data_IF_659597199512
#
_entry.id   IF_659597199512
#
_cell.length_a   1.000
_cell.length_b   1.000
_cell.length_c   1.000
_cell.angle_alpha   90.00
_cell.angle_beta   90.00
_cell.angle_gamma   90.00
#
_symmetry.space_group_name_H-M   'P 1'
#
loop_
_entity.id
_entity.type
_entity.pdbx_description
1 polymer ?
#
# COMPACT_ATOMS: atom_id res chain seq x y z
N UNK A 1 -10.41 25.57 55.97
CA UNK A 1 -11.44 25.35 54.68
C UNK A 1 -11.02 25.90 53.68
N UNK A 2 -9.82 25.34 52.61
CA UNK A 2 -9.22 25.39 51.55
C UNK A 2 -9.10 23.95 50.84
N UNK A 3 -8.94 22.70 51.15
CA UNK A 3 -8.16 21.35 50.86
C UNK A 3 -9.38 20.84 50.58
N UNK A 4 -10.77 20.36 50.75
CA UNK A 4 -11.56 19.60 50.58
C UNK A 4 -12.36 19.97 49.21
N UNK A 5 -12.39 21.09 48.10
CA UNK A 5 -12.71 21.27 47.22
C UNK A 5 -11.61 21.19 45.58
N UNK A 6 -10.35 20.82 46.21
CA UNK A 6 -10.18 20.38 44.38
C UNK A 6 -10.39 18.82 44.44
N UNK A 7 -10.88 17.83 45.37
CA UNK A 7 -10.66 16.85 44.88
C UNK A 7 -11.80 16.32 44.26
N UNK A 8 -12.93 17.27 44.36
CA UNK A 8 -14.32 16.90 44.07
C UNK A 8 -14.41 17.68 42.51
N UNK A 9 -13.78 18.42 41.54
CA UNK A 9 -13.49 18.51 40.17
C UNK A 9 -12.74 17.87 39.34
N UNK A 10 -11.89 16.44 39.97
CA UNK A 10 -10.96 15.63 39.33
C UNK A 10 -11.90 14.57 38.64
N UNK A 11 -13.07 14.55 38.76
CA UNK A 11 -14.45 13.29 38.85
C UNK A 11 -15.10 14.01 37.73
N UNK A 12 -15.01 14.47 36.54
CA UNK A 12 -15.80 14.76 35.61
C UNK A 12 -14.79 15.08 34.27
N UNK A 13 -13.65 14.21 34.20
CA UNK A 13 -13.21 14.70 33.12
C UNK A 13 -12.68 13.23 32.31
N UNK A 14 -13.01 11.99 32.33
CA UNK A 14 -12.89 10.90 31.60
C UNK A 14 -14.09 10.65 31.28
N UNK A 15 -14.76 10.64 30.44
CA UNK A 15 -15.59 11.12 29.51
C UNK A 15 -14.87 11.25 28.22
N UNK A 16 -13.83 11.56 27.68
CA UNK A 16 -13.49 11.74 26.50
C UNK A 16 -12.23 10.79 26.15
N UNK A 17 -12.84 9.49 25.95
CA UNK A 17 -12.05 8.22 24.70
C UNK A 17 -13.16 7.22 24.77
N UNK A 18 -14.35 7.33 24.15
CA UNK A 18 -14.54 6.20 23.39
C UNK A 18 -14.56 6.57 22.52
N UNK A 19 -13.03 5.56 21.89
CA UNK A 19 -13.24 5.58 20.60
C UNK A 19 -14.03 5.15 20.11
N UNK A 20 -14.63 5.98 18.87
CA UNK A 20 -15.45 5.07 17.94
C UNK A 20 -15.89 4.44 17.35
N UNK A 21 -15.92 2.72 18.08
CA UNK A 21 -16.19 1.34 16.80
C UNK A 21 -16.78 1.39 15.80
N UNK A 22 -16.61 2.78 15.01
CA UNK A 22 -16.85 3.02 13.88
C UNK A 22 -16.38 4.33 13.53
N UNK A 23 -16.17 4.71 12.33
CA UNK A 23 -15.45 5.98 11.75
C UNK A 23 -15.52 6.29 10.00
N UNK A 24 -16.01 7.16 9.31
CA UNK A 24 -16.64 7.76 8.19
C UNK A 24 -15.60 7.45 7.20
N UNK A 25 -14.96 6.63 6.02
CA UNK A 25 -14.30 6.37 5.39
C UNK A 25 -14.28 7.27 4.08
N UNK A 26 -15.64 7.70 3.88
CA UNK A 26 -16.13 8.52 2.73
C UNK A 26 -17.36 9.29 3.24
N UNK A 27 -17.98 10.28 2.07
CA UNK A 27 -19.21 10.52 2.26
C UNK A 27 -20.30 9.35 1.96
N UNK A 28 -21.32 9.00 3.09
CA UNK A 28 -22.10 7.93 3.11
C UNK A 28 -21.46 6.70 3.31
N UNK A 29 -20.60 6.09 3.55
CA UNK A 29 -19.91 5.22 4.03
C UNK A 29 -19.06 4.89 5.18
N UNK A 30 -19.16 4.05 6.42
CA UNK A 30 -18.65 3.65 7.57
C UNK A 30 -18.39 2.56 7.61
N UNK A 31 -16.93 2.74 8.36
CA UNK A 31 -16.89 1.14 8.87
C UNK A 31 -16.75 0.65 9.95
N UNK A 32 -17.26 -0.26 10.51
CA UNK A 32 -17.66 -0.81 11.41
C UNK A 32 -16.33 -1.66 12.19
N UNK A 33 -15.70 -1.59 13.36
CA UNK A 33 -14.88 -2.38 13.94
C UNK A 33 -15.77 -3.55 14.98
N UNK A 34 -15.79 -4.95 14.28
CA UNK A 34 -16.16 -5.80 15.06
C UNK A 34 -15.16 -6.85 15.54
N UNK A 35 -15.36 -7.12 16.78
CA UNK A 35 -14.07 -8.15 17.69
C UNK A 35 -15.10 -9.45 17.12
N UNK A 36 -14.51 -10.12 16.25
CA UNK A 36 -14.60 -11.34 15.54
C UNK A 36 -14.29 -12.47 16.29
N UNK A 37 -15.48 -12.48 17.60
CA UNK A 37 -14.88 -13.52 18.29
C UNK A 37 -16.73 -14.26 18.76
N UNK A 38 -16.81 -15.34 19.10
CA UNK A 38 -18.37 -16.21 19.10
C UNK A 38 -18.92 -15.13 20.17
N UNK A 39 -18.05 -15.04 21.09
CA UNK A 39 -18.52 -14.33 22.72
C UNK A 39 -19.04 -13.28 22.07
N UNK A 40 -18.37 -12.15 21.32
CA UNK A 40 -18.20 -10.42 21.38
C UNK A 40 -19.89 -10.08 21.18
N UNK A 41 -20.33 -9.31 21.78
CA UNK A 41 -21.46 -8.66 20.69
C UNK A 41 -21.68 -7.74 19.54
N UNK A 42 -22.63 -7.70 19.13
CA UNK A 42 -22.53 -6.64 17.96
C UNK A 42 -22.22 -4.67 18.11
N UNK A 43 -21.72 -4.42 17.09
CA UNK A 43 -21.27 -3.10 17.38
C UNK A 43 -22.82 -2.49 17.24
N UNK A 44 -23.34 -1.46 18.30
CA UNK A 44 -24.49 -0.42 18.21
C UNK A 44 -24.19 0.77 16.88
N UNK A 45 -24.81 0.36 15.76
CA UNK A 45 -24.89 2.12 15.16
C UNK A 45 -25.91 2.56 15.25
N UNK A 46 -25.97 4.20 15.15
CA UNK A 46 -26.98 4.84 14.85
C UNK A 46 -26.91 5.57 13.20
N UNK A 47 -28.17 5.49 12.62
CA UNK A 47 -27.78 5.80 11.32
C UNK A 47 -28.78 6.94 10.90
N UNK A 48 -28.32 7.98 10.49
CA UNK A 48 -29.61 9.44 10.32
C UNK A 48 -29.68 9.09 8.88
N UNK A 49 -30.67 9.55 8.71
CA UNK A 49 -31.24 10.10 7.11
C UNK A 49 -31.66 11.68 7.18
N UNK A 50 -30.46 11.81 6.16
CA UNK A 50 -30.62 13.28 6.24
C UNK A 50 -31.20 14.01 4.74
N UNK A 51 -32.72 14.51 5.43
CA UNK A 51 -33.50 14.59 4.92
C UNK A 51 -34.74 15.60 5.39
N UNK A 52 -35.22 16.71 4.54
CA UNK A 52 -36.08 17.61 5.42
C UNK A 52 -37.80 16.72 5.54
N UNK A 53 -37.82 15.94 4.89
CA UNK A 53 -38.76 14.67 5.43
C UNK A 53 -39.65 13.96 6.85
N UNK A 54 -40.24 14.15 7.24
CA UNK A 54 -40.64 13.54 8.54
C UNK A 54 -40.99 12.36 8.61
N UNK A 55 -41.75 11.85 7.50
CA UNK A 55 -42.06 10.17 7.52
C UNK A 55 -41.23 9.69 6.75
N UNK A 56 -40.25 9.08 7.23
CA UNK A 56 -39.33 8.26 6.44
C UNK A 56 -39.26 6.92 6.98
N UNK A 57 -38.41 5.80 6.05
CA UNK A 57 -38.46 4.11 6.86
C UNK A 57 -36.96 3.81 6.22
N UNK A 58 -36.59 2.77 6.55
CA UNK A 58 -35.27 2.56 6.06
C UNK A 58 -35.33 0.93 5.61
N UNK A 59 -34.77 0.46 4.72
CA UNK A 59 -34.26 -0.71 3.71
C UNK A 59 -32.74 -1.05 4.33
N UNK A 60 -33.21 -2.64 4.72
CA UNK A 60 -31.55 -3.23 4.00
C UNK A 60 -31.71 -4.37 2.97
N UNK A 61 -31.09 -4.03 2.22
CA UNK A 61 -31.14 -5.50 1.25
C UNK A 61 -32.72 -6.35 0.52
N UNK A 62 -33.73 -4.07 0.57
CA UNK A 62 -35.15 -5.03 0.19
C UNK A 62 -35.64 -5.39 1.69
N UNK A 63 -35.31 -5.68 2.42
CA UNK A 63 -36.12 -5.68 3.83
C UNK A 63 -36.20 -4.63 4.75
N UNK A 64 -37.30 -4.54 5.13
CA UNK A 64 -38.13 -3.10 6.14
C UNK A 64 -37.22 -3.36 7.25
N UNK A 65 -36.57 -2.01 8.20
CA UNK A 65 -35.73 -2.24 9.40
C UNK A 65 -36.54 -1.75 10.35
N UNK A 66 -37.04 -0.27 10.10
CA UNK A 66 -37.44 0.62 10.84
C UNK A 66 -38.29 1.79 10.54
N UNK A 67 -39.20 2.12 11.02
CA UNK A 67 -39.44 3.84 10.84
C UNK A 67 -39.49 5.04 11.59
N UNK A 68 -38.85 6.10 10.98
CA UNK A 68 -38.24 7.19 11.63
C UNK A 68 -36.70 7.55 11.07
N UNK A 69 -36.35 8.91 11.46
CA UNK A 69 -34.97 9.76 10.77
C UNK A 69 -34.44 8.86 11.18
N UNK A 70 -33.76 8.30 12.68
CA UNK A 70 -32.92 7.62 13.00
C UNK A 70 -33.07 5.95 12.98
N UNK A 71 -32.29 5.02 12.11
CA UNK A 71 -32.26 3.81 12.62
C UNK A 71 -31.05 2.98 13.98
N UNK A 72 -31.25 2.37 14.30
CA UNK A 72 -30.22 1.90 15.59
C UNK A 72 -30.28 0.00 14.86
N UNK A 73 -28.66 0.14 14.37
CA UNK A 73 -28.75 -1.07 13.84
C UNK A 73 -27.70 -1.87 14.82
N UNK A 74 -27.34 -3.27 15.27
CA UNK A 74 -26.62 -4.20 15.59
C UNK A 74 -26.08 -4.42 14.55
N UNK A 75 -24.62 -4.02 14.38
CA UNK A 75 -23.58 -5.05 13.24
C UNK A 75 -22.50 -5.93 14.03
N UNK A 76 -22.97 -7.09 13.75
CA UNK A 76 -21.54 -8.15 14.33
C UNK A 76 -20.58 -9.13 12.92
N UNK A 77 -21.89 -9.36 12.36
CA UNK A 77 -21.47 -9.95 11.19
C UNK A 77 -21.55 -9.48 9.33
N UNK A 78 -21.24 -9.90 8.54
CA UNK A 78 -21.59 -9.57 6.95
C UNK A 78 -22.96 -9.38 6.79
N UNK A 79 -23.67 -9.91 7.36
CA UNK A 79 -24.80 -10.08 6.38
C UNK A 79 -25.40 -8.72 7.60
N UNK A 80 -25.02 -7.77 8.27
CA UNK A 80 -25.54 -6.84 8.92
C UNK A 80 -24.87 -5.97 8.25
N UNK A 81 -23.83 -5.70 7.88
CA UNK A 81 -23.24 -5.12 6.75
C UNK A 81 -24.16 -4.82 5.19
N UNK A 82 -23.59 -3.58 5.06
CA UNK A 82 -23.88 -3.54 3.37
C UNK A 82 -25.10 -1.75 3.04
N UNK A 83 -25.88 -2.04 2.17
CA UNK A 83 -27.01 -1.03 1.94
C UNK A 83 -27.65 -0.40 2.96
N UNK A 84 -27.82 0.29 3.62
CA UNK A 84 -29.13 0.77 4.33
C UNK A 84 -29.62 1.60 3.29
N UNK A 85 -30.54 2.06 3.09
CA UNK A 85 -31.51 2.57 2.13
C UNK A 85 -32.70 3.54 3.03
N UNK A 86 -32.55 4.71 3.17
CA UNK A 86 -33.80 5.74 3.76
C UNK A 86 -34.84 5.88 2.94
N UNK A 87 -35.73 5.79 2.81
CA UNK A 87 -36.79 6.36 1.86
C UNK A 87 -38.08 7.40 2.61
N UNK A 88 -38.87 7.44 1.58
CA UNK A 88 -39.85 8.61 1.93
C UNK A 88 -40.73 7.61 1.99
N UNK A 89 -42.07 8.01 3.27
CA UNK A 89 -43.05 7.21 3.43
C UNK A 89 -44.41 7.05 2.57
N UNK A 90 -44.33 8.84 1.98
CA UNK A 90 -45.12 8.67 1.20
C UNK A 90 -45.21 8.40 -0.38
N UNK A 91 -44.01 8.96 -0.60
CA UNK A 91 -43.30 8.65 -2.79
C UNK A 91 -42.69 7.13 -2.67
N UNK A 92 -42.13 6.62 -1.83
CA UNK A 92 -41.24 5.58 -1.69
C UNK A 92 -40.18 6.38 -2.53
N UNK A 93 -39.59 7.13 -2.43
CA UNK A 93 -38.30 7.30 -3.44
C UNK A 93 -37.11 7.18 -2.07
N UNK A 94 -36.13 7.22 -2.93
CA UNK A 94 -34.76 6.93 -1.82
C UNK A 94 -34.35 8.42 -1.79
N UNK A 95 -34.15 8.58 -0.38
CA UNK A 95 -33.90 10.19 0.05
C UNK A 95 -32.39 9.63 0.61
N UNK A 96 -31.59 8.78 0.72
CA UNK A 96 -29.97 8.73 1.46
C UNK A 96 -30.03 7.19 1.23
N UNK A 97 -28.81 6.83 1.35
CA UNK A 97 -27.93 5.59 1.55
C UNK A 97 -26.69 5.62 2.09
N UNK A 98 -26.75 4.77 3.18
CA UNK A 98 -25.30 4.56 3.88
C UNK A 98 -24.92 3.12 3.84
N UNK A 99 -23.52 3.11 3.18
CA UNK A 99 -23.19 1.76 2.84
C UNK A 99 -22.10 1.84 4.87
N UNK A 100 -22.64 0.25 5.41
CA UNK A 100 -21.45 -0.08 6.26
C UNK A 100 -20.54 -0.78 6.10
N UNK A 101 -19.79 -0.97 5.92
CA UNK A 101 -18.21 -2.24 5.84
C UNK A 101 -17.94 -2.92 7.48
N UNK A 102 -17.45 -3.79 7.07
CA UNK A 102 -16.64 -4.68 8.22
C UNK A 102 -15.54 -4.62 8.12
N UNK A 103 -14.99 -3.85 9.30
CA UNK A 103 -13.59 -4.12 9.95
C UNK A 103 -13.16 -5.27 10.91
N UNK A 104 -12.92 -6.80 10.51
CA UNK A 104 -12.39 -7.42 11.58
C UNK A 104 -11.50 -7.45 12.80
N UNK A 105 -11.74 -7.18 13.93
CA UNK A 105 -10.90 -6.83 14.66
C UNK A 105 -10.80 -8.54 15.56
N UNK A 106 -9.49 -8.63 15.96
CA UNK A 106 -8.66 -10.53 16.88
C UNK A 106 -9.42 -9.23 18.48
N UNK A 107 -8.60 -10.52 19.35
CA UNK A 107 -9.42 -10.45 20.83
C UNK A 107 -7.74 -9.21 21.27
N UNK A 108 -7.11 -8.97 20.58
CA UNK A 108 -5.75 -7.91 20.94
C UNK A 108 -6.46 -6.49 20.40
N UNK A 109 -7.14 -6.62 19.44
CA UNK A 109 -8.00 -5.16 19.16
C UNK A 109 -6.85 -5.06 17.88
N UNK A 110 -6.15 -6.02 16.84
CA UNK A 110 -5.76 -5.60 15.83
C UNK A 110 -6.33 -6.17 14.76
N UNK A 111 -6.25 -5.54 13.93
CA UNK A 111 -6.93 -5.90 12.68
C UNK A 111 -6.69 -7.04 12.12
N UNK A 112 -7.60 -7.96 11.77
CA UNK A 112 -7.34 -9.13 10.72
C UNK A 112 -6.87 -9.09 9.43
N UNK A 113 -5.64 -9.69 9.09
CA UNK A 113 -5.41 -8.95 7.61
C UNK A 113 -5.58 -10.70 6.51
N UNK A 114 -6.38 -10.46 5.70
CA UNK A 114 -6.36 -12.02 4.71
C UNK A 114 -6.67 -11.73 3.48
N UNK A 115 -7.13 -11.04 2.86
CA UNK A 115 -7.77 -10.38 1.78
C UNK A 115 -6.03 -10.62 0.75
N UNK A 116 -5.27 -9.84 1.28
CA UNK A 116 -3.78 -9.85 0.61
C UNK A 116 -2.92 -10.86 1.10
N UNK A 117 -2.14 -11.49 0.02
CA UNK A 117 -0.68 -12.11 0.26
C UNK A 117 0.53 -11.62 0.84
N UNK A 118 0.82 -11.90 1.55
CA UNK A 118 2.31 -11.28 2.06
C UNK A 118 3.41 -12.26 1.15
N UNK A 119 4.21 -10.68 0.96
CA UNK A 119 6.17 -11.29 -0.21
C UNK A 119 6.68 -12.19 1.17
N UNK A 120 7.34 -12.93 0.42
CA UNK A 120 8.39 -13.78 1.47
C UNK A 120 9.72 -12.44 1.48
N UNK A 121 9.79 -12.24 2.53
CA UNK A 121 11.19 -11.79 3.09
C UNK A 121 10.81 -10.12 2.98
N UNK A 122 11.53 -9.23 4.21
CA UNK A 122 11.12 -9.61 5.58
C UNK A 122 10.27 -9.29 6.51
N UNK A 123 9.81 -10.16 7.01
CA UNK A 123 8.08 -10.42 7.54
C UNK A 123 6.90 -9.86 6.43
N UNK A 124 6.03 -10.16 7.30
CA UNK A 124 4.55 -10.11 6.55
C UNK A 124 4.21 -8.79 6.08
N UNK A 125 5.07 -8.43 4.74
CA UNK A 125 4.84 -7.18 4.06
C UNK A 125 3.42 -7.58 2.64
N UNK A 126 2.88 -6.72 3.39
CA UNK A 126 1.48 -6.66 2.17
C UNK A 126 1.63 -5.74 0.74
N UNK A 127 2.40 -4.61 1.25
CA UNK A 127 2.36 -3.45 0.38
C UNK A 127 4.32 -3.16 0.36
N UNK A 128 4.52 -3.49 -0.84
CA UNK A 128 5.80 -3.34 -1.21
C UNK A 128 5.72 -1.87 -2.38
N UNK A 129 6.74 -0.99 -2.30
CA UNK A 129 6.63 0.21 -2.56
C UNK A 129 8.30 0.04 -3.49
N UNK A 130 8.63 0.35 -4.77
CA UNK A 130 10.07 0.44 -5.45
C UNK A 130 10.36 1.54 -5.66
N UNK A 131 11.37 2.36 -5.71
CA UNK A 131 11.45 3.41 -6.60
C UNK A 131 12.87 3.40 -7.25
N UNK A 132 12.69 4.03 -8.71
CA UNK A 132 13.67 3.61 -9.91
C UNK A 132 14.84 4.64 -10.01
N UNK A 133 14.51 5.47 -9.63
CA UNK A 133 15.19 6.49 -9.36
C UNK A 133 14.76 7.93 -8.25
N UNK A 134 15.32 8.92 -8.08
CA UNK A 134 15.21 9.73 -6.73
C UNK A 134 14.14 11.06 -7.64
N UNK A 135 13.23 10.70 -8.64
CA UNK A 135 12.42 11.43 -9.09
C UNK A 135 11.12 11.95 -8.13
N UNK A 136 11.22 11.30 -7.47
CA UNK A 136 9.77 11.25 -6.37
C UNK A 136 8.11 10.14 -6.72
N UNK A 137 8.93 9.49 -7.92
CA UNK A 137 8.13 8.49 -8.60
C UNK A 137 8.42 7.26 -8.23
N UNK A 138 8.04 6.50 -7.47
CA UNK A 138 7.61 5.11 -7.67
C UNK A 138 6.44 4.07 -7.79
N UNK A 139 6.80 3.28 -7.31
CA UNK A 139 5.33 2.30 -7.70
C UNK A 139 5.38 1.30 -6.86
N UNK A 140 4.25 0.90 -6.16
CA UNK A 140 3.57 -0.01 -4.83
C UNK A 140 3.05 -1.27 -5.72
N UNK A 141 3.11 -2.06 -5.26
CA UNK A 141 2.74 -3.42 -5.18
C UNK A 141 2.45 -4.23 -4.48
N UNK A 142 1.25 -4.96 -4.22
CA UNK A 142 0.33 -5.88 -3.52
C UNK A 142 -0.19 -7.05 -4.57
N UNK A 143 -0.67 -8.35 -3.90
CA UNK A 143 -0.47 -9.94 -4.15
C UNK A 143 -1.63 -10.12 -3.45
N UNK A 144 -3.07 -10.96 -4.36
CA UNK A 144 -4.05 -11.32 -3.61
C UNK A 144 -4.58 -12.34 -4.74
N UNK A 145 -4.89 -13.98 -3.50
CA UNK A 145 -5.49 -14.71 -4.25
C UNK A 145 -6.97 -14.98 -4.69
N UNK A 146 -7.49 -13.59 -4.05
CA UNK A 146 -9.09 -13.39 -4.16
C UNK A 146 -9.26 -12.56 -5.91
N UNK A 147 -9.88 -13.37 -6.53
CA UNK A 147 -9.84 -13.29 -7.85
C UNK A 147 -11.71 -12.50 -8.35
N UNK A 148 -12.29 -12.21 -7.14
CA UNK A 148 -13.53 -11.58 -6.99
C UNK A 148 -13.33 -10.43 -7.95
N UNK A 149 -14.59 -10.17 -8.69
CA UNK A 149 -14.26 -8.90 -9.73
C UNK A 149 -14.57 -7.96 -8.13
N UNK A 150 -15.11 -8.40 -7.03
CA UNK A 150 -16.03 -7.55 -6.13
C UNK A 150 -15.04 -6.53 -5.48
N UNK A 151 -13.69 -7.06 -5.53
CA UNK A 151 -12.30 -6.86 -4.59
C UNK A 151 -12.14 -5.51 -5.15
N UNK A 152 -12.30 -4.41 -4.49
CA UNK A 152 -11.80 -3.05 -4.99
C UNK A 152 -10.43 -2.58 -4.10
N UNK A 153 -9.39 -2.27 -4.84
CA UNK A 153 -8.37 -1.65 -4.50
C UNK A 153 -7.79 0.05 -4.70
N UNK A 154 -8.02 0.98 -2.89
CA UNK A 154 -7.84 2.25 -3.11
C UNK A 154 -6.43 2.71 -2.46
N UNK A 155 -5.81 3.47 -3.35
CA UNK A 155 -4.52 3.53 -3.14
C UNK A 155 -3.83 4.78 -2.99
N UNK A 156 -3.43 5.50 -1.53
CA UNK A 156 -3.39 6.95 -1.85
C UNK A 156 -1.81 7.31 -0.63
N UNK A 157 -1.54 8.34 -1.06
CA UNK A 157 -0.51 9.35 0.03
C UNK A 157 -1.65 9.32 1.71
N UNK A 158 -1.19 9.73 2.63
CA UNK A 158 -1.01 10.05 3.78
C UNK A 158 -1.21 11.25 3.42
N UNK A 159 -1.34 12.36 4.15
CA UNK A 159 -1.12 13.99 4.37
C UNK A 159 -0.36 14.18 5.05
N UNK A 160 1.25 13.94 4.38
CA UNK A 160 2.27 14.26 4.84
C UNK A 160 2.87 16.28 5.20
N UNK A 161 3.98 16.68 5.69
CA UNK A 161 4.02 17.55 5.38
C UNK A 161 5.37 18.36 4.50
N UNK A 162 5.62 17.15 3.74
CA UNK A 162 6.51 17.52 2.64
C UNK A 162 6.48 16.80 1.24
N UNK A 163 4.79 17.40 1.19
CA UNK A 163 3.91 17.36 0.11
C UNK A 163 2.83 16.57 0.12
N UNK A 164 1.98 16.45 -0.85
CA UNK A 164 0.95 15.50 -0.87
C UNK A 164 1.44 14.09 -2.26
N UNK A 165 0.96 12.77 -2.02
CA UNK A 165 1.74 11.68 -2.97
C UNK A 165 0.12 11.72 -3.74
N UNK A 166 0.19 11.31 -5.02
CA UNK A 166 -0.81 11.06 -5.69
C UNK A 166 -0.64 10.06 -6.48
N UNK A 167 -1.70 8.59 -6.41
CA UNK A 167 -1.29 7.47 -7.24
C UNK A 167 -2.17 7.27 -7.85
N UNK A 168 -1.97 6.37 -9.17
CA UNK A 168 -2.53 6.19 -10.52
C UNK A 168 -4.00 5.22 -9.61
N UNK A 169 -5.03 4.51 -10.68
CA UNK A 169 -5.95 3.39 -10.57
C UNK A 169 -5.08 2.78 -10.09
N UNK A 170 -5.32 1.49 -9.32
CA UNK A 170 -4.60 0.28 -9.45
C UNK A 170 -4.56 -0.55 -11.08
N UNK A 171 -3.54 -1.40 -11.54
CA UNK A 171 -3.57 -2.10 -12.64
C UNK A 171 -3.23 -3.70 -12.31
N UNK A 172 -4.16 -4.46 -12.61
CA UNK A 172 -3.70 -5.95 -12.40
C UNK A 172 -3.62 -6.40 -13.74
N UNK A 173 -2.18 -7.37 -13.11
CA UNK A 173 -1.58 -8.17 -14.08
C UNK A 173 -1.33 -9.62 -13.24
N UNK A 174 -2.15 -10.31 -13.98
CA UNK A 174 -2.49 -11.47 -13.36
C UNK A 174 -1.35 -12.87 -14.15
N UNK A 175 -0.63 -12.91 -13.94
CA UNK A 175 0.14 -14.53 -14.03
C UNK A 175 -0.39 -15.66 -13.06
N UNK A 176 -0.92 -16.40 -13.89
CA UNK A 176 -1.24 -17.79 -12.88
C UNK A 176 -2.38 -17.84 -11.97
N UNK A 177 -2.02 -18.35 -10.53
CA UNK A 177 -3.24 -18.31 -9.73
C UNK A 177 -2.65 -17.33 -8.80
N UNK A 178 -2.12 -15.98 -8.51
CA UNK A 178 -1.59 -14.82 -8.29
C UNK A 178 -2.05 -13.90 -8.97
N UNK A 179 -3.19 -12.80 -8.28
CA UNK A 179 -2.80 -11.82 -9.24
C UNK A 179 -2.21 -10.60 -8.47
N UNK A 180 -1.40 -10.06 -9.22
CA UNK A 180 -0.50 -8.74 -8.59
C UNK A 180 -1.02 -7.63 -8.90
N UNK A 181 -1.19 -6.95 -8.04
CA UNK A 181 -1.43 -5.03 -8.54
C UNK A 181 -0.21 -4.49 -8.70
N UNK A 182 -0.75 -3.26 -9.50
CA UNK A 182 0.61 -2.13 -9.15
C UNK A 182 0.12 -0.46 -8.79
N UNK A 183 0.23 -0.11 -8.41
CA UNK A 183 -0.02 1.67 -8.59
C UNK A 183 1.06 2.61 -8.51
N UNK A 184 1.33 3.56 -9.71
CA UNK A 184 2.42 4.72 -9.65
C UNK A 184 2.17 5.71 -8.99
N UNK A 185 2.81 5.62 -7.90
CA UNK A 185 2.08 7.37 -7.20
C UNK A 185 3.51 7.95 -7.69
N UNK A 186 3.42 9.54 -7.45
CA UNK A 186 4.59 10.60 -7.32
C UNK A 186 4.46 11.68 -6.12
N UNK A 187 5.23 11.97 -5.44
CA UNK A 187 5.66 12.44 -4.23
C UNK A 187 5.65 14.12 -5.03
N UNK A 188 4.00 15.26 -5.41
CA UNK A 188 4.86 16.78 -5.44
C UNK A 188 5.70 16.84 -4.90
N UNK A 189 6.06 18.15 -5.75
CA UNK A 189 7.28 19.06 -5.16
C UNK A 189 8.70 18.31 -4.68
N UNK A 190 9.07 16.94 -4.97
CA UNK A 190 10.20 16.08 -4.43
C UNK A 190 11.14 16.52 -4.58
N UNK A 191 12.22 16.78 -4.36
CA UNK A 191 13.60 17.33 -4.62
C UNK A 191 14.60 16.31 -4.48
N UNK A 192 15.48 16.08 -5.48
CA UNK A 192 15.83 14.68 -5.66
C UNK A 192 17.48 14.71 -4.82
N UNK A 193 17.82 16.04 -4.99
CA UNK A 193 19.29 16.59 -4.29
C UNK A 193 18.93 16.31 -2.31
N UNK A 194 18.00 16.68 -2.28
CA UNK A 194 18.42 16.96 -0.76
C UNK A 194 17.39 15.32 0.01
N UNK A 195 17.99 15.55 1.36
CA UNK A 195 18.12 14.52 2.38
C UNK A 195 16.87 14.99 2.90
N UNK A 196 15.90 13.39 2.98
CA UNK A 196 14.16 12.98 3.19
C UNK A 196 14.99 12.99 4.51
N UNK A 197 13.48 13.41 5.03
CA UNK A 197 13.93 14.16 6.81
C UNK A 197 12.65 13.38 7.08
N UNK A 198 11.10 12.89 6.92
CA UNK A 198 10.20 12.80 6.90
C UNK A 198 10.14 11.42 5.65
N UNK A 199 9.29 10.37 6.43
CA UNK A 199 9.07 9.32 5.58
C UNK A 199 7.83 9.67 4.58
N UNK A 200 7.69 8.85 3.54
CA UNK A 200 5.95 8.82 3.15
C UNK A 200 5.33 7.74 3.24
N UNK A 201 4.19 8.30 3.81
CA UNK A 201 2.89 7.45 4.16
C UNK A 201 2.35 6.93 3.45
N UNK A 202 2.06 5.60 2.81
CA UNK A 202 0.86 5.39 1.79
C UNK A 202 -0.10 4.39 2.42
N UNK A 203 -1.33 4.42 2.26
CA UNK A 203 -2.24 3.51 2.30
C UNK A 203 -3.14 2.68 1.68
N UNK A 204 -2.86 1.52 1.21
CA UNK A 204 -3.95 0.73 0.62
C UNK A 204 -5.08 0.33 1.39
N UNK A 205 -6.31 0.78 0.74
CA UNK A 205 -7.57 0.14 1.45
C UNK A 205 -8.29 -0.86 0.51
N UNK A 206 -8.43 -1.77 1.01
CA UNK A 206 -9.16 -3.29 0.22
C UNK A 206 -10.37 -3.12 1.11
N UNK A 207 -11.60 -3.41 -0.53
CA UNK A 207 -13.07 -3.46 0.50
C UNK A 207 -13.44 -4.97 -0.34
N UNK A 208 -13.61 -6.04 0.11
CA UNK A 208 -14.50 -7.15 -0.50
C UNK A 208 -15.75 -7.28 -0.30
N UNK A 209 -16.39 -7.12 -1.21
CA UNK A 209 -17.79 -7.09 -0.88
C UNK A 209 -18.24 -6.03 0.21
N UNK A 210 -18.43 -6.06 1.36
CA UNK A 210 -18.24 -5.54 2.37
C UNK A 210 -17.43 -5.59 3.90
N UNK A 211 -16.32 -6.37 3.64
CA UNK A 211 -15.46 -6.85 4.26
C UNK A 211 -14.46 -5.18 4.21
N UNK A 212 -13.65 -4.82 4.88
CA UNK A 212 -13.26 -3.81 5.07
C UNK A 212 -11.38 -4.03 5.67
N UNK A 213 -10.64 -4.03 4.84
CA UNK A 213 -8.77 -4.39 5.37
C UNK A 213 -7.90 -2.57 4.92
N UNK A 214 -6.99 -2.75 5.85
CA UNK A 214 -6.01 -1.86 5.11
C UNK A 214 -4.72 -1.99 5.29
N UNK A 215 -3.62 -1.62 4.95
CA UNK A 215 -2.23 -2.02 4.50
C UNK A 215 -1.26 -0.50 4.41
N UNK A 216 -0.77 -0.49 5.80
CA UNK A 216 0.02 0.76 5.17
C UNK A 216 1.61 0.17 5.06
N UNK A 217 2.20 1.47 3.90
CA UNK A 217 3.76 1.17 4.20
C UNK A 217 4.30 3.02 4.16
N UNK A 218 5.29 2.72 5.03
CA UNK A 218 6.23 3.91 5.51
C UNK A 218 7.34 3.85 5.15
N UNK A 219 8.27 5.14 4.26
CA UNK A 219 9.41 4.38 3.67
C UNK A 219 9.86 6.07 3.49
N UNK A 220 11.46 5.90 3.07
CA UNK A 220 12.12 6.81 2.48
C UNK A 220 12.80 6.55 0.87
N UNK A 221 12.47 7.33 0.02
CA UNK A 221 12.34 7.21 -1.06
C UNK A 221 13.66 6.60 -1.85
N UNK A 222 15.12 6.91 -0.90
CA UNK A 222 16.33 6.28 -0.82
C UNK A 222 16.77 4.60 0.07
N UNK A 223 15.13 4.62 0.83
CA UNK A 223 15.21 3.15 0.75
C UNK A 223 14.88 2.21 0.17
N UNK A 224 13.58 2.67 -0.70
CA UNK A 224 12.73 1.89 -1.69
C UNK A 224 14.03 1.72 -2.94
N UNK A 225 14.97 2.88 -3.46
CA UNK A 225 15.47 2.42 -5.00
C UNK A 225 16.28 1.44 -5.34
N UNK A 226 15.38 0.78 -6.18
CA UNK A 226 15.91 -0.07 -6.97
C UNK A 226 15.91 0.31 -8.55
N UNK A 227 17.37 0.78 -8.96
CA UNK A 227 17.54 1.04 -10.60
C UNK A 227 17.20 0.00 -11.70
N UNK A 228 16.71 0.81 -12.51
CA UNK A 228 16.99 -0.49 -13.69
C UNK A 228 17.89 -1.38 -14.23
N UNK A 229 17.84 -2.56 -14.62
CA UNK A 229 19.71 -3.31 -14.87
C UNK A 229 20.23 -2.89 -16.06
N UNK A 230 21.67 -2.36 -16.26
CA UNK A 230 22.01 -1.84 -17.09
C UNK A 230 22.25 -2.75 -18.44
N UNK A 231 22.53 -1.30 -19.42
CA UNK A 231 22.44 -2.23 -20.73
C UNK A 231 24.07 -2.26 -21.11
N UNK A 232 24.23 -3.20 -21.14
CA UNK A 232 25.76 -4.05 -20.94
C UNK A 232 25.92 -4.80 -22.52
N UNK A 233 27.28 -4.07 -23.11
CA UNK A 233 27.91 -4.62 -24.11
C UNK A 233 29.28 -5.88 -24.22
N UNK A 234 29.47 -6.62 -24.97
CA UNK A 234 30.77 -7.36 -24.25
C UNK A 234 31.46 -8.38 -25.55
N UNK A 235 32.84 -7.53 -25.86
CA UNK A 235 33.79 -8.36 -27.04
C UNK A 235 34.24 -9.17 -26.28
N UNK A 236 34.26 -10.34 -26.72
CA UNK A 236 34.63 -11.73 -26.28
C UNK A 236 36.51 -12.10 -26.77
N UNK A 237 36.78 -11.11 -28.01
CA UNK A 237 38.02 -11.34 -28.38
C UNK A 237 38.51 -10.68 -27.76
N UNK A 238 38.75 -9.36 -27.11
CA UNK A 238 39.45 -8.77 -26.33
C UNK A 238 39.56 -8.46 -24.32
N UNK A 239 38.36 -9.36 -24.09
CA UNK A 239 37.55 -9.43 -23.42
C UNK A 239 37.53 -8.31 -22.34
N UNK A 240 36.58 -7.28 -23.42
CA UNK A 240 36.00 -6.12 -22.69
C UNK A 240 34.57 -6.27 -22.69
N UNK A 241 34.51 -5.93 -21.43
CA UNK A 241 32.75 -5.48 -21.69
C UNK A 241 32.81 -4.47 -20.66
N UNK A 242 31.30 -3.64 -21.71
CA UNK A 242 31.00 -2.06 -20.78
C UNK A 242 29.61 -2.43 -20.91
N UNK A 243 29.28 -1.18 -20.16
CA UNK A 243 28.00 -0.68 -19.67
C UNK A 243 27.60 0.64 -19.63
N UNK A 244 26.75 0.73 -19.84
CA UNK A 244 25.77 2.03 -19.72
C UNK A 244 25.10 2.16 -18.48
N UNK A 245 24.47 3.25 -18.11
CA UNK A 245 23.34 3.54 -16.64
C UNK A 245 22.11 3.63 -17.42
N UNK A 246 21.42 2.89 -16.90
CA UNK A 246 20.18 2.86 -17.13
C UNK A 246 19.55 4.17 -17.71
N UNK A 247 18.95 4.29 -18.36
CA UNK A 247 17.95 5.83 -18.95
C UNK A 247 17.10 6.21 -18.04
N UNK A 248 16.46 5.28 -17.20
CA UNK A 248 15.57 5.64 -16.58
C UNK A 248 16.15 6.05 -15.00
N UNK A 249 17.53 6.24 -14.42
CA UNK A 249 18.42 6.77 -13.61
C UNK A 249 18.42 7.97 -13.45
N UNK A 250 18.62 8.60 -12.07
CA UNK A 250 19.00 10.13 -12.02
C UNK A 250 20.06 10.38 -12.67
N UNK A 251 19.69 11.83 -12.68
CA UNK A 251 20.64 12.32 -13.66
C UNK A 251 21.36 14.14 -12.41
N UNK A 252 22.78 14.37 -12.58
CA UNK A 252 23.81 13.76 -13.13
C UNK A 252 24.61 12.81 -12.81
N UNK A 253 24.57 11.65 -13.21
CA UNK A 253 25.65 10.67 -12.92
C UNK A 253 26.49 10.51 -12.35
N UNK A 254 27.72 12.07 -11.98
CA UNK A 254 28.29 12.59 -10.46
C UNK A 254 28.03 12.46 -9.93
N UNK A 255 26.93 13.21 -9.17
CA UNK A 255 25.79 13.03 -8.09
C UNK A 255 25.26 11.95 -8.07
N UNK A 256 24.97 11.04 -8.66
CA UNK A 256 24.06 9.83 -8.69
C UNK A 256 24.93 8.67 -8.82
N UNK A 257 25.94 8.30 -8.43
CA UNK A 257 27.33 7.01 -8.90
C UNK A 257 26.03 6.08 -8.71
N UNK A 258 26.30 5.20 -9.42
CA UNK A 258 25.93 3.82 -9.09
C UNK A 258 27.22 2.49 -9.40
N UNK A 259 27.34 1.92 -8.44
CA UNK A 259 28.15 0.74 -8.41
C UNK A 259 27.54 -0.76 -9.09
N UNK A 260 28.48 -1.36 -9.74
CA UNK A 260 27.81 -2.44 -10.59
C UNK A 260 28.35 -4.06 -10.10
N UNK A 261 27.97 -4.63 -9.90
CA UNK A 261 28.10 -6.35 -10.20
C UNK A 261 28.02 -7.10 -11.08
N UNK A 262 29.43 -7.50 -11.53
CA UNK A 262 29.64 -8.55 -12.72
C UNK A 262 29.71 -9.99 -12.83
N UNK A 263 28.62 -10.51 -13.26
CA UNK A 263 28.66 -11.99 -13.17
C UNK A 263 29.16 -12.53 -14.52
N UNK A 264 29.69 -13.51 -13.86
CA UNK A 264 30.36 -13.98 -15.48
C UNK A 264 30.13 -15.61 -15.09
N UNK A 265 30.00 -16.23 -16.44
CA UNK A 265 30.08 -17.99 -16.35
C UNK A 265 31.49 -18.34 -17.11
N UNK A 266 32.30 -19.07 -16.12
CA UNK A 266 33.47 -19.33 -16.82
C UNK A 266 33.09 -20.68 -17.75
N UNK A 267 34.06 -20.47 -19.06
CA UNK A 267 33.83 -21.71 -20.05
C UNK A 267 34.76 -23.31 -19.67
N UNK A 268 35.62 -23.10 -18.22
CA UNK A 268 36.30 -24.05 -18.02
C UNK A 268 35.80 -24.65 -17.04
N UNK A 269 35.37 -24.08 -15.74
CA UNK A 269 34.28 -24.60 -15.02
C UNK A 269 33.27 -24.47 -14.55
N UNK A 270 32.38 -23.95 -14.97
CA UNK A 270 30.92 -24.31 -14.93
C UNK A 270 30.59 -23.41 -13.84
N UNK A 271 30.87 -22.64 -13.39
CA UNK A 271 31.24 -22.01 -12.02
C UNK A 271 30.62 -20.15 -12.53
N UNK A 272 29.72 -19.78 -11.70
CA UNK A 272 29.74 -18.16 -11.81
C UNK A 272 30.70 -17.36 -10.68
N UNK A 273 31.61 -16.61 -11.66
CA UNK A 273 32.08 -15.16 -10.28
C UNK A 273 31.22 -14.16 -10.77
N UNK A 274 31.43 -13.67 -9.57
CA UNK A 274 31.03 -11.94 -9.25
C UNK A 274 32.16 -11.51 -9.04
N UNK A 275 32.27 -10.14 -9.96
CA UNK A 275 33.11 -8.90 -9.80
C UNK A 275 32.15 -7.62 -8.93
N UNK A 276 32.76 -6.96 -8.70
CA UNK A 276 32.26 -5.62 -7.88
C UNK A 276 32.96 -4.53 -8.93
N UNK A 277 32.31 -3.40 -9.40
CA UNK A 277 33.13 -2.28 -10.40
C UNK A 277 32.29 -1.14 -10.07
N UNK A 278 33.15 0.15 -9.65
CA UNK A 278 32.72 1.45 -10.02
C UNK A 278 32.21 2.02 -11.38
N UNK A 279 33.43 1.59 -12.01
CA UNK A 279 33.28 2.14 -13.25
C UNK A 279 31.88 1.51 -14.37
N UNK A 280 32.43 1.59 -15.89
CA UNK A 280 31.13 1.34 -16.98
C UNK A 280 32.24 0.23 -17.48
N UNK A 281 33.50 -0.88 -17.07
CA UNK A 281 34.07 -1.39 -17.93
C UNK A 281 34.03 -2.51 -17.12
N UNK A 282 34.86 -3.44 -17.43
CA UNK A 282 35.60 -4.70 -16.79
C UNK A 282 36.24 -5.02 -18.10
N UNK A 283 37.65 -5.81 -17.88
CA UNK A 283 38.36 -6.57 -18.31
C UNK A 283 38.41 -7.41 -18.09
N UNK A 284 38.10 -8.72 -18.83
CA UNK A 284 38.49 -10.16 -18.39
C UNK A 284 39.43 -11.17 -19.27
N UNK A 285 39.71 -12.25 -18.66
CA UNK A 285 41.23 -12.98 -19.16
C UNK A 285 40.67 -13.54 -20.44
N UNK A 286 41.06 -12.96 -21.97
CA UNK A 286 41.02 -13.63 -22.86
C UNK A 286 41.33 -15.21 -23.31
N UNK A 287 40.70 -16.01 -24.46
CA UNK A 287 39.80 -15.70 -24.84
C UNK A 287 38.46 -15.35 -23.82
N UNK A 288 37.90 -14.05 -24.08
CA UNK A 288 36.85 -14.35 -22.48
C UNK A 288 35.76 -15.06 -22.37
N UNK A 289 34.86 -15.08 -20.82
CA UNK A 289 34.09 -15.61 -20.94
C UNK A 289 32.55 -16.05 -21.81
N UNK A 290 32.08 -16.98 -21.42
CA UNK A 290 31.03 -17.77 -22.52
C UNK A 290 29.48 -16.40 -22.24
N UNK A 291 29.69 -16.22 -21.12
CA UNK A 291 28.00 -15.35 -20.94
C UNK A 291 28.23 -14.33 -19.40
N UNK A 292 28.17 -13.33 -19.55
CA UNK A 292 28.25 -12.17 -18.76
C UNK A 292 26.86 -11.33 -18.65
N UNK A 293 26.59 -11.04 -17.35
CA UNK A 293 25.63 -10.47 -17.08
C UNK A 293 26.24 -8.94 -16.23
N UNK A 294 25.66 -7.74 -15.65
CA UNK A 294 25.44 -6.62 -15.15
C UNK A 294 24.35 -6.27 -14.48
N UNK A 295 24.67 -6.08 -12.94
CA UNK A 295 23.38 -5.25 -12.41
C UNK A 295 24.21 -4.27 -11.42
N UNK A 296 22.87 -2.84 -10.93
CA UNK A 296 23.62 -2.15 -10.59
C UNK A 296 22.93 -1.89 -9.40
N UNK A 297 23.43 -0.44 -8.57
CA UNK A 297 22.98 -0.39 -6.84
C UNK A 297 23.29 1.08 -6.86
N UNK A 298 22.54 1.48 -6.42
CA UNK A 298 23.42 3.40 -5.29
C UNK A 298 24.31 2.96 -4.80
N UNK A 299 25.49 3.82 -4.80
CA UNK A 299 26.72 3.53 -4.40
C UNK A 299 26.77 4.48 -3.33
N UNK A 300 25.87 5.59 -2.46
CA UNK A 300 25.93 6.22 -1.51
C UNK A 300 24.80 5.48 -0.97
N UNK A 301 23.85 4.87 -0.85
CA UNK A 301 23.55 4.51 -0.34
C UNK A 301 22.77 2.61 -0.46
N UNK A 302 22.51 2.06 0.68
CA UNK A 302 22.37 0.48 0.92
C UNK A 302 20.76 -0.04 0.37
N UNK A 303 21.45 0.59 -0.85
CA UNK A 303 19.44 0.56 -1.99
C UNK A 303 19.50 -1.05 -2.05
N UNK A 304 18.28 -1.46 -2.96
CA UNK A 304 18.02 -2.78 -3.78
C UNK A 304 19.00 -3.14 -4.90
N UNK A 305 19.51 -4.69 -5.36
CA UNK A 305 20.18 -4.14 -6.39
C UNK A 305 19.09 -4.02 -7.30
N UNK A 306 19.60 -3.58 -8.54
CA UNK A 306 18.51 -3.99 -10.11
C UNK A 306 18.51 -5.45 -10.17
N UNK A 307 17.51 -5.70 -11.18
CA UNK A 307 17.75 -7.23 -11.90
C UNK A 307 19.30 -7.26 -12.56
N UNK A 308 19.78 -8.79 -12.38
CA UNK A 308 20.91 -9.11 -13.41
C UNK A 308 20.08 -8.56 -15.12
N UNK A 309 21.03 -7.62 -15.63
CA UNK A 309 20.90 -7.48 -17.32
C UNK A 309 20.52 -8.69 -17.93
N UNK A 310 19.85 -8.55 -19.04
CA UNK A 310 19.94 -9.45 -20.24
C UNK A 310 21.32 -9.86 -20.26
N UNK A 311 21.45 -10.72 -20.98
CA UNK A 311 23.03 -11.58 -21.24
C UNK A 311 23.94 -10.29 -22.60
N UNK A 312 24.94 -9.76 -21.93
CA UNK A 312 25.71 -8.63 -22.98
C UNK A 312 26.35 -9.42 -24.19
N UNK A 313 26.06 -8.52 -25.12
CA UNK A 313 25.96 -8.71 -26.64
C UNK A 313 27.57 -7.86 -26.99
#
# INVERSE_FOLDING_TARGET
>A
MSHLLCALLSLLSFAALLESAQWKLQENVFVIESQWSAEAPGTTVELSCNTSEEAVYWKKDWEWKQEGKTLTAAVKEFPDAGNYTCLSQESHQVLGSTLLLIAKIDSEGQMMRWILKSFNEPKWTFLKCEAKNYSGIFTCSWMTENKSPNVKFTIRGLKGPQGDVSCSSPVAHTEGALATYTAQCHQENFCPFAEEHQPIDVVLEVIDEVEYENYTASFFIRDIIKPDPPQCQYVATNGTVTWTYPSTWSTPNSYFPLTFKVKVKSTKKHKYQVFDSEEQQLQLVAPGPAEVWVRARDRCYLSSWSQWSSLCR
#
